data_IF_114643986694
#
_entry.id   IF_114643986694
#
_cell.length_a   1.000
_cell.length_b   1.000
_cell.length_c   1.000
_cell.angle_alpha   90.00
_cell.angle_beta   90.00
_cell.angle_gamma   90.00
#
_symmetry.space_group_name_H-M   'P 1'
#
loop_
_entity.id
_entity.type
_entity.pdbx_description
1 polymer ?
#
# COMPACT_ATOMS: atom_id res chain seq x y z
N UNK A 1 -2.51 14.27 24.06
CA UNK A 1 -3.76 14.89 22.89
C UNK A 1 -2.98 15.14 21.52
N UNK A 2 -2.87 14.35 20.46
CA UNK A 2 -2.54 14.79 19.18
C UNK A 2 -3.54 15.02 18.18
N UNK A 3 -3.29 16.26 17.33
CA UNK A 3 -4.06 16.85 16.29
C UNK A 3 -4.23 16.14 14.77
N UNK A 4 -4.65 16.44 14.06
CA UNK A 4 -4.42 16.08 12.38
C UNK A 4 -4.82 16.94 11.60
N UNK A 5 -3.71 17.17 10.69
CA UNK A 5 -4.18 17.94 9.59
C UNK A 5 -4.25 17.12 7.99
N UNK A 6 -5.29 17.30 7.74
CA UNK A 6 -5.75 16.81 6.85
C UNK A 6 -5.37 16.89 5.83
N UNK A 7 -4.42 18.07 5.09
CA UNK A 7 -3.63 18.23 4.51
C UNK A 7 -2.11 17.76 3.75
N UNK A 8 -1.70 17.49 4.95
CA UNK A 8 -0.54 16.84 5.08
C UNK A 8 -0.52 15.30 5.58
N UNK A 9 -2.11 14.81 6.08
CA UNK A 9 -2.08 14.09 6.37
C UNK A 9 -1.12 13.46 7.64
N UNK A 10 -0.93 13.98 8.56
CA UNK A 10 0.20 13.89 9.66
C UNK A 10 -0.24 14.45 11.28
N UNK A 11 -0.09 13.87 12.20
CA UNK A 11 -0.14 14.15 13.31
C UNK A 11 0.62 15.04 13.87
N UNK A 12 0.13 16.17 15.05
CA UNK A 12 1.27 16.82 15.82
C UNK A 12 0.30 17.13 17.08
N UNK A 13 1.92 17.09 18.40
CA UNK A 13 1.02 17.17 19.42
C UNK A 13 0.90 18.24 20.14
N UNK A 14 -0.60 18.47 20.42
CA UNK A 14 -1.73 19.19 21.25
C UNK A 14 -0.70 20.00 22.09
N UNK A 15 0.04 19.32 23.08
CA UNK A 15 0.40 19.75 24.54
C UNK A 15 2.17 19.28 24.42
N UNK A 16 2.62 20.19 25.04
CA UNK A 16 4.29 19.70 25.13
C UNK A 16 3.80 18.87 26.11
N UNK A 17 4.85 18.22 26.54
CA UNK A 17 5.63 16.67 27.46
C UNK A 17 7.06 17.08 27.52
N UNK A 18 7.58 15.68 28.23
CA UNK A 18 8.93 15.75 28.45
C UNK A 18 9.83 15.95 27.24
N UNK A 19 10.46 16.21 26.79
CA UNK A 19 11.48 16.40 25.19
C UNK A 19 9.93 16.68 23.78
N UNK A 20 9.29 16.86 24.07
CA UNK A 20 8.55 17.22 22.75
C UNK A 20 7.74 18.72 23.19
N UNK A 21 7.72 19.29 22.28
CA UNK A 21 7.12 20.46 22.06
C UNK A 21 6.07 20.24 21.19
N UNK A 22 4.97 21.69 21.45
CA UNK A 22 3.86 21.43 20.99
C UNK A 22 3.80 21.99 19.69
N UNK A 23 3.20 21.55 19.04
CA UNK A 23 3.05 21.55 17.65
C UNK A 23 4.23 20.61 16.65
N UNK A 24 5.17 20.02 17.29
CA UNK A 24 6.07 19.43 16.70
C UNK A 24 5.01 17.91 16.17
N UNK A 25 5.98 17.07 15.06
CA UNK A 25 5.48 15.70 14.22
C UNK A 25 5.39 14.87 15.48
N UNK A 26 4.29 14.00 15.29
CA UNK A 26 4.13 13.19 16.09
C UNK A 26 4.74 11.87 15.80
N UNK A 27 5.53 11.15 16.07
CA UNK A 27 6.12 9.72 15.61
C UNK A 27 7.06 9.81 14.46
N UNK A 28 7.94 8.92 14.39
CA UNK A 28 8.82 8.18 13.28
C UNK A 28 8.61 7.33 12.09
N UNK A 29 9.07 7.30 10.72
CA UNK A 29 9.23 6.68 9.95
C UNK A 29 9.99 5.79 10.38
N UNK A 30 9.44 4.30 9.80
CA UNK A 30 10.34 3.05 9.91
C UNK A 30 10.63 2.79 8.83
N UNK A 31 11.73 1.74 9.02
CA UNK A 31 12.68 1.24 7.57
C UNK A 31 11.57 0.68 6.32
N UNK A 32 10.13 0.66 7.06
CA UNK A 32 8.99 -0.12 6.26
C UNK A 32 8.24 1.49 5.51
N UNK A 33 8.85 2.32 6.03
CA UNK A 33 8.35 3.81 4.87
C UNK A 33 6.89 3.89 6.23
N UNK A 34 6.47 2.67 6.64
CA UNK A 34 5.28 3.72 8.11
C UNK A 34 5.77 4.35 8.65
N UNK A 35 5.23 5.58 9.41
CA UNK A 35 4.78 5.93 10.25
C UNK A 35 4.30 5.56 11.78
N UNK A 36 5.15 5.91 12.97
CA UNK A 36 4.30 5.08 13.88
C UNK A 36 4.50 6.17 14.94
N UNK A 37 3.27 5.77 15.94
CA UNK A 37 2.96 7.06 16.80
C UNK A 37 2.59 6.51 18.60
N UNK A 38 3.96 6.87 19.53
CA UNK A 38 3.44 5.93 20.59
C UNK A 38 2.60 6.73 21.22
N UNK A 39 1.82 6.14 22.25
CA UNK A 39 0.64 7.04 22.91
C UNK A 39 0.52 5.33 23.99
N UNK A 40 0.70 6.87 25.15
CA UNK A 40 0.29 5.44 26.40
C UNK A 40 1.21 4.39 26.76
N UNK A 41 2.29 4.20 26.17
CA UNK A 41 3.06 2.91 25.85
C UNK A 41 2.88 2.18 24.68
N UNK A 42 1.98 2.11 24.02
CA UNK A 42 1.70 1.69 22.96
C UNK A 42 2.24 2.02 21.76
N UNK A 43 2.18 1.14 20.59
CA UNK A 43 2.68 1.53 19.72
C UNK A 43 1.42 1.56 17.93
N UNK A 44 1.18 2.60 17.78
CA UNK A 44 0.14 2.78 16.98
C UNK A 44 0.65 3.25 15.37
N UNK A 45 -0.16 2.54 14.14
CA UNK A 45 0.63 2.77 12.71
C UNK A 45 -0.61 4.48 12.66
N UNK A 46 0.34 5.44 11.98
CA UNK A 46 -0.13 6.45 11.44
C UNK A 46 -1.59 6.58 11.12
N UNK A 47 -2.02 5.67 10.07
CA UNK A 47 -3.20 5.39 8.71
C UNK A 47 -4.10 4.95 9.73
N UNK A 48 -3.60 4.38 10.67
CA UNK A 48 -5.13 3.69 11.66
C UNK A 48 -5.05 4.67 13.00
N UNK A 49 -4.61 5.50 13.08
CA UNK A 49 -4.85 6.95 13.83
C UNK A 49 -5.48 8.13 12.92
N UNK A 50 -5.21 7.71 11.88
CA UNK A 50 -5.70 8.62 11.14
C UNK A 50 -7.54 8.46 11.06
N UNK A 51 -7.55 7.34 10.58
CA UNK A 51 -8.95 6.47 10.42
C UNK A 51 -9.83 6.72 11.77
N UNK A 52 -9.43 6.35 13.15
CA UNK A 52 -9.81 6.59 14.12
C UNK A 52 -10.47 8.00 13.92
N UNK A 53 -9.47 8.84 14.32
CA UNK A 53 -9.85 10.30 14.16
C UNK A 53 -10.70 11.00 13.26
N UNK A 54 -11.14 10.02 12.38
CA UNK A 54 -11.84 10.66 11.42
C UNK A 54 -13.32 10.10 11.15
N UNK A 55 -13.41 8.44 11.23
CA UNK A 55 -14.68 7.73 11.33
C UNK A 55 -14.79 7.64 13.01
N UNK A 56 -14.32 7.48 13.91
CA UNK A 56 -14.51 7.43 15.54
C UNK A 56 -14.17 6.12 15.91
N UNK A 57 -14.02 5.64 14.80
CA UNK A 57 -13.89 3.95 15.36
C UNK A 57 -12.58 3.46 14.46
N UNK A 58 -11.65 2.64 14.92
CA UNK A 58 -10.53 1.63 14.29
C UNK A 58 -11.09 1.04 13.47
N UNK A 59 -10.33 1.06 12.24
CA UNK A 59 -10.38 0.16 11.26
C UNK A 59 -10.92 -1.71 11.22
N UNK A 60 -11.83 -1.81 10.83
CA UNK A 60 -12.65 -3.88 11.03
C UNK A 60 -11.35 -4.39 9.92
N UNK A 61 -10.90 -3.84 8.96
CA UNK A 61 -9.97 -4.17 7.98
C UNK A 61 -8.72 -3.59 7.98
N UNK A 62 -8.13 -4.15 7.06
CA UNK A 62 -6.58 -3.51 6.73
C UNK A 62 -7.07 -2.26 5.75
N UNK A 63 -5.94 -1.79 6.35
CA UNK A 63 -5.97 0.29 5.56
C UNK A 63 -4.79 0.00 4.20
N UNK A 64 -5.68 -0.07 3.13
CA UNK A 64 -4.54 0.30 1.48
C UNK A 64 -4.27 1.72 1.83
N UNK A 65 -3.25 2.14 1.22
CA UNK A 65 -3.09 3.24 0.52
C UNK A 65 -2.76 3.34 -1.51
N UNK A 66 -4.10 4.21 -1.33
CA UNK A 66 -4.33 4.44 -2.89
C UNK A 66 -3.26 4.71 -3.70
N UNK A 67 -2.43 5.57 -3.63
CA UNK A 67 -1.25 5.91 -4.49
C UNK A 67 0.04 4.52 -4.18
N UNK A 68 -0.04 3.99 -3.25
CA UNK A 68 0.65 3.05 -2.64
C UNK A 68 2.03 3.56 -2.03
N UNK A 69 1.70 4.93 -1.44
CA UNK A 69 2.61 5.23 -0.39
C UNK A 69 2.44 5.57 0.93
N UNK A 70 2.95 4.58 1.55
CA UNK A 70 2.59 4.15 2.87
C UNK A 70 3.37 5.39 3.67
N UNK A 71 4.10 6.61 3.21
CA UNK A 71 3.91 7.71 4.14
C UNK A 71 2.83 9.01 4.05
N UNK A 72 1.79 8.50 3.11
CA UNK A 72 0.72 9.28 2.38
C UNK A 72 -0.93 9.32 3.17
N UNK A 73 -0.36 9.81 4.77
CA UNK A 73 -2.18 9.31 5.61
C UNK A 73 -2.77 10.39 5.26
N UNK A 74 -2.79 10.94 3.92
CA UNK A 74 -4.51 11.94 3.90
C UNK A 74 -5.55 10.79 3.63
N UNK A 75 -6.34 11.24 4.42
CA UNK A 75 -7.75 10.53 4.27
C UNK A 75 -8.58 9.84 3.34
N UNK A 76 -7.94 11.00 2.08
CA UNK A 76 -8.57 10.95 0.94
C UNK A 76 -7.22 9.78 0.09
N UNK A 77 -6.49 9.39 0.61
CA UNK A 77 -5.34 8.07 -0.24
C UNK A 77 -5.69 6.86 0.73
N UNK A 78 -6.64 7.16 2.25
CA UNK A 78 -6.85 5.90 2.61
C UNK A 78 -8.35 5.10 2.38
N UNK A 79 -7.86 3.45 1.96
CA UNK A 79 -9.05 3.06 2.07
C UNK A 79 -9.22 1.51 3.08
N UNK A 80 -10.61 0.97 3.10
CA UNK A 80 -10.61 0.07 3.69
C UNK A 80 -10.27 -1.41 2.62
N UNK A 81 -9.00 -2.37 2.77
CA UNK A 81 -9.12 -3.32 2.14
C UNK A 81 -9.12 -4.79 2.75
N UNK A 82 -9.81 -6.01 2.24
CA UNK A 82 -9.49 -6.71 2.79
C UNK A 82 -7.81 -7.41 2.47
N UNK A 83 -7.35 -8.39 2.93
CA UNK A 83 -6.43 -8.92 3.11
C UNK A 83 -5.43 -9.02 1.40
N UNK A 84 -6.26 -9.98 0.52
CA UNK A 84 -6.24 -10.04 -0.58
C UNK A 84 -6.38 -8.73 -1.78
N UNK A 85 -7.34 -7.41 -1.10
CA UNK A 85 -7.39 -6.27 -1.89
C UNK A 85 -5.47 -5.84 -2.10
N UNK A 86 -5.84 -5.56 -0.59
CA UNK A 86 -4.51 -5.18 -0.06
C UNK A 86 -2.93 -5.81 -0.92
N UNK A 87 -2.82 -7.36 -1.07
CA UNK A 87 -2.14 -7.82 -1.90
C UNK A 87 -2.12 -7.19 -3.29
N UNK A 88 -3.64 -7.49 -3.09
CA UNK A 88 -3.61 -7.05 -5.50
C UNK A 88 -3.03 -5.63 -5.39
N UNK A 89 -2.88 -4.50 -4.74
CA UNK A 89 -2.41 -3.28 -5.13
C UNK A 89 -1.26 -3.41 -4.60
N UNK A 90 -0.14 -4.27 -4.41
CA UNK A 90 1.40 -4.26 -4.28
C UNK A 90 2.09 -3.81 -5.26
N UNK A 91 2.97 -3.42 -5.10
CA UNK A 91 4.00 -2.46 -6.00
C UNK A 91 4.92 -3.92 -6.26
N UNK A 92 5.76 -3.25 -7.07
CA UNK A 92 6.68 -4.34 -8.22
C UNK A 92 7.55 -5.38 -6.97
N UNK A 93 7.76 -6.33 -7.21
CA UNK A 93 8.74 -7.15 -5.81
C UNK A 93 9.84 -6.96 -6.24
N UNK A 94 10.53 -6.59 -5.11
CA UNK A 94 12.44 -5.88 -5.42
C UNK A 94 13.19 -7.23 -6.44
N UNK A 95 12.91 -8.37 -6.67
CA UNK A 95 13.23 -9.50 -7.23
C UNK A 95 12.64 -9.68 -8.58
N UNK A 96 11.76 -8.28 -8.92
CA UNK A 96 11.16 -8.75 -10.35
C UNK A 96 12.22 -7.79 -11.74
N UNK A 97 12.45 -8.74 -12.24
CA UNK A 97 13.54 -8.52 -13.75
C UNK A 97 13.41 -8.13 -14.52
N UNK A 98 11.63 -8.48 -14.94
CA UNK A 98 11.07 -7.74 -15.99
C UNK A 98 10.29 -6.20 -16.03
N UNK A 99 10.63 -5.62 -15.14
CA UNK A 99 9.78 -4.34 -14.34
C UNK A 99 8.62 -4.45 -15.03
N UNK A 100 7.77 -5.44 -14.56
CA UNK A 100 6.46 -5.27 -14.50
C UNK A 100 6.16 -6.03 -14.01
N UNK A 101 4.97 -5.81 -13.71
CA UNK A 101 3.71 -7.34 -12.33
C UNK A 101 3.66 -8.05 -12.77
N UNK A 102 3.53 -9.32 -12.50
CA UNK A 102 3.15 -10.42 -13.15
C UNK A 102 3.92 -11.32 -14.49
N UNK A 103 4.57 -10.38 -15.00
CA UNK A 103 5.75 -10.84 -15.94
C UNK A 103 6.93 -11.43 -15.57
N UNK A 104 7.27 -12.54 -15.71
CA UNK A 104 8.85 -13.32 -16.10
C UNK A 104 9.45 -13.34 -16.92
N UNK A 105 10.90 -13.35 -17.52
CA UNK A 105 11.43 -13.76 -18.71
C UNK A 105 11.45 -15.33 -18.11
N UNK A 106 11.78 -16.08 -19.37
CA UNK A 106 11.73 -17.31 -19.22
C UNK A 106 13.02 -17.80 -20.26
N UNK A 107 14.25 -17.69 -19.72
CA UNK A 107 15.48 -17.88 -20.39
C UNK A 107 15.67 -19.06 -21.12
N UNK A 108 14.92 -20.01 -21.43
CA UNK A 108 14.86 -21.35 -21.77
C UNK A 108 14.27 -21.00 -23.58
N UNK A 109 13.32 -20.01 -23.40
CA UNK A 109 12.55 -20.00 -24.44
C UNK A 109 13.00 -18.44 -25.16
N UNK A 110 13.79 -17.60 -23.97
CA UNK A 110 13.80 -16.34 -24.57
C UNK A 110 12.66 -15.61 -24.90
N UNK A 111 11.76 -15.12 -24.19
CA UNK A 111 10.04 -15.12 -24.20
C UNK A 111 9.93 -14.41 -23.06
N UNK A 112 8.28 -13.33 -22.38
CA UNK A 112 8.11 -13.23 -21.39
C UNK A 112 6.50 -13.84 -21.07
N UNK A 113 6.55 -14.49 -20.10
CA UNK A 113 5.77 -15.38 -19.06
C UNK A 113 5.03 -13.91 -18.60
N UNK A 114 3.31 -13.79 -18.92
CA UNK A 114 2.37 -13.42 -18.12
C UNK A 114 1.36 -14.17 -17.04
N UNK A 115 1.33 -14.07 -15.90
CA UNK A 115 0.50 -14.57 -14.99
C UNK A 115 -0.47 -14.10 -14.33
N UNK A 116 -1.13 -13.75 -13.71
CA UNK A 116 -1.98 -13.64 -12.47
C UNK A 116 -2.41 -14.62 -11.67
N UNK A 117 -2.44 -14.25 -10.07
CA UNK A 117 -3.08 -15.22 -9.84
C UNK A 117 -3.91 -14.28 -8.57
N UNK A 118 -5.14 -14.74 -8.69
CA UNK A 118 -6.45 -14.86 -8.06
C UNK A 118 -7.36 -15.83 -7.41
N UNK A 119 -7.57 -15.68 -6.26
CA UNK A 119 -8.59 -16.30 -5.30
C UNK A 119 -7.70 -17.57 -5.11
N UNK A 120 -6.55 -17.43 -4.94
CA UNK A 120 -5.30 -18.77 -4.81
C UNK A 120 -5.40 -19.84 -6.41
N UNK A 121 -5.73 -19.08 -7.00
CA UNK A 121 -5.96 -19.64 -8.64
C UNK A 121 -4.76 -18.83 -9.51
N UNK A 122 -4.19 -19.50 -10.05
CA UNK A 122 -2.98 -19.00 -10.91
C UNK A 122 -3.33 -18.91 -12.42
N UNK A 123 -3.75 -17.96 -12.82
CA UNK A 123 -3.86 -17.66 -14.24
C UNK A 123 -3.06 -17.43 -15.67
N UNK A 124 -2.86 -18.29 -16.23
CA UNK A 124 -1.59 -18.33 -17.00
C UNK A 124 -2.18 -17.31 -18.46
N UNK A 125 -1.56 -16.28 -18.89
CA UNK A 125 -2.40 -15.52 -19.74
C UNK A 125 -1.57 -15.38 -21.46
N UNK A 126 -0.39 -15.96 -21.17
CA UNK A 126 0.03 -16.28 -22.63
C UNK A 126 2.27 -16.21 -22.48
N UNK A 127 2.19 -16.41 -23.14
CA UNK A 127 3.97 -16.05 -23.55
C UNK A 127 4.33 -15.43 -24.82
N UNK A 128 5.00 -14.47 -24.92
CA UNK A 128 5.21 -12.93 -25.84
C UNK A 128 6.74 -13.09 -25.61
N UNK A 129 6.74 -12.37 -27.06
CA UNK A 129 8.39 -11.53 -27.52
C UNK A 129 8.29 -10.69 -26.49
N UNK A 130 7.99 -9.97 -25.95
CA UNK A 130 8.24 -8.70 -25.10
C UNK A 130 7.77 -8.40 -24.03
N UNK A 131 8.42 -7.75 -23.11
CA UNK A 131 7.93 -7.45 -21.69
C UNK A 131 6.88 -6.58 -21.69
N UNK A 132 6.46 -5.57 -22.68
CA UNK A 132 5.41 -4.84 -22.86
C UNK A 132 4.24 -5.71 -23.17
N UNK A 133 4.35 -6.53 -24.34
CA UNK A 133 3.10 -7.28 -24.53
C UNK A 133 2.57 -7.99 -23.58
N UNK A 134 3.43 -8.78 -23.09
CA UNK A 134 3.21 -9.06 -21.79
C UNK A 134 2.39 -8.62 -20.31
N UNK A 135 2.61 -7.26 -20.32
CA UNK A 135 2.31 -6.21 -19.23
C UNK A 135 1.09 -5.96 -19.83
N UNK A 136 0.62 -5.76 -20.84
CA UNK A 136 -0.80 -5.45 -21.55
C UNK A 136 -1.60 -6.76 -21.56
N UNK A 137 -1.51 -7.85 -21.64
CA UNK A 137 -2.24 -8.85 -21.12
C UNK A 137 -2.40 -8.89 -19.78
N UNK A 138 -1.31 -8.98 -18.86
CA UNK A 138 -1.52 -9.15 -17.16
C UNK A 138 -2.50 -7.65 -17.40
N UNK A 139 -2.34 -6.53 -17.56
CA UNK A 139 -2.97 -5.20 -17.33
C UNK A 139 -4.18 -5.54 -17.49
N UNK A 140 -4.73 -5.99 -18.32
CA UNK A 140 -6.22 -6.26 -19.28
C UNK A 140 -6.50 -7.67 -18.11
N UNK A 141 -6.09 -8.46 -18.08
CA UNK A 141 -6.80 -9.44 -17.17
C UNK A 141 -6.84 -9.23 -15.42
N UNK A 142 -5.94 -8.40 -14.94
CA UNK A 142 -6.09 -7.63 -13.44
C UNK A 142 -7.02 -6.71 -13.75
N UNK A 143 -8.00 -5.51 -14.67
CA UNK A 143 -8.84 -5.24 -14.70
C UNK A 143 -9.98 -5.43 -14.40
N UNK A 144 -10.32 -6.97 -15.62
CA UNK A 144 -11.39 -8.13 -15.29
C UNK A 144 -11.77 -8.56 -14.18
N UNK A 145 -10.33 -8.74 -12.89
CA UNK A 145 -10.04 -9.67 -12.12
C UNK A 145 -10.75 -8.85 -10.55
N UNK A 146 -9.78 -7.70 -10.75
CA UNK A 146 -9.48 -7.45 -9.98
C UNK A 146 -10.15 -6.39 -9.21
N UNK A 147 -10.96 -5.16 -7.99
CA UNK A 147 -11.88 -5.17 -7.61
C UNK A 147 -11.08 -3.39 -7.35
N UNK A 148 -10.16 -4.03 -7.00
CA UNK A 148 -9.10 -2.46 -6.62
C UNK A 148 -7.77 -2.39 -7.57
N UNK A 149 -7.52 -2.85 -8.94
CA UNK A 149 -6.78 -2.58 -9.56
C UNK A 149 -6.51 -1.22 -10.57
N UNK A 150 -5.77 -0.46 -10.14
CA UNK A 150 -5.86 0.85 -10.80
C UNK A 150 -4.07 0.95 -11.66
#
# INVERSE_FOLDING_TARGET
MLDYNEKTGKFVWKIAKKGLEKGSLAGNIRPDKYRRIAINNKIYYEHRLVWLYVHGTFPTHCIDHINRNPSDNRICNLRLATQKQNLENQSLNRKNTSGFKGVSFMKTRNKYRASLTHNSKTYHLGIFKTAEEASIAYKNAANTLYTHAT
#
